data_IF_678765140459
#
_entry.id   IF_678765140459
#
_cell.length_a   1.000
_cell.length_b   1.000
_cell.length_c   1.000
_cell.angle_alpha   90.00
_cell.angle_beta   90.00
_cell.angle_gamma   90.00
#
_symmetry.space_group_name_H-M   'P 1'
#
loop_
_entity.id
_entity.type
_entity.pdbx_description
1 polymer ?
#
# COMPACT_ATOMS: atom_id res chain seq x y z
N UNK A 1 -12.75 -13.18 7.05
CA UNK A 1 -12.44 -12.03 7.85
C UNK A 1 -12.76 -10.36 7.13
N UNK A 2 -13.64 -9.47 7.18
CA UNK A 2 -13.56 -8.45 6.00
C UNK A 2 -12.41 -7.52 6.42
N UNK A 3 -12.18 -7.15 5.17
CA UNK A 3 -10.85 -6.25 4.22
C UNK A 3 -11.58 -4.89 4.23
N UNK A 4 -10.86 -3.63 4.72
CA UNK A 4 -11.65 -2.54 4.06
C UNK A 4 -10.16 -2.04 3.22
N UNK A 5 -10.55 -1.15 2.15
CA UNK A 5 -9.32 -0.53 1.30
C UNK A 5 -9.36 1.08 1.11
N UNK A 6 -8.17 1.73 1.07
CA UNK A 6 -8.40 2.79 0.19
C UNK A 6 -7.53 3.09 -0.44
N UNK A 7 -7.36 4.25 -1.45
CA UNK A 7 -6.33 4.57 -2.26
C UNK A 7 -6.57 6.15 -1.92
N UNK A 8 -5.15 6.34 -2.24
CA UNK A 8 -4.92 8.04 -2.44
C UNK A 8 -4.24 8.26 -3.58
N UNK A 9 -5.05 8.62 -4.62
CA UNK A 9 -4.87 9.23 -5.54
C UNK A 9 -4.66 10.70 -6.24
N UNK A 10 -3.54 11.45 -6.67
CA UNK A 10 -3.80 12.54 -6.90
C UNK A 10 -4.02 13.97 -6.14
N UNK A 11 -3.04 14.94 -5.41
CA UNK A 11 -3.74 15.78 -4.60
C UNK A 11 -2.41 16.80 -3.99
N UNK A 12 -1.26 16.23 -4.35
CA UNK A 12 -0.06 17.18 -4.09
C UNK A 12 1.26 16.51 -2.33
N UNK A 13 2.55 16.48 -3.82
CA UNK A 13 3.66 16.35 -2.62
C UNK A 13 3.87 15.13 -1.79
N UNK A 14 2.52 14.41 -1.17
CA UNK A 14 2.89 13.10 -0.35
C UNK A 14 2.65 11.99 -0.38
N UNK A 15 2.27 11.15 -1.38
CA UNK A 15 1.72 9.79 -1.67
C UNK A 15 2.41 8.57 -0.66
N UNK A 16 3.78 8.65 -0.27
CA UNK A 16 4.39 7.84 0.38
C UNK A 16 4.93 8.24 1.44
N UNK A 17 4.86 9.13 1.96
CA UNK A 17 5.80 9.73 3.50
C UNK A 17 5.08 8.95 4.54
N UNK A 18 5.81 7.96 5.33
CA UNK A 18 4.97 7.17 5.63
C UNK A 18 4.63 7.51 7.41
N UNK A 19 5.60 8.82 7.40
CA UNK A 19 5.10 9.86 8.64
C UNK A 19 3.42 9.97 8.89
N UNK A 20 3.15 10.67 8.17
CA UNK A 20 1.79 11.15 8.15
C UNK A 20 1.10 10.10 7.83
N UNK A 21 1.09 8.82 7.00
CA UNK A 21 0.65 7.49 7.14
C UNK A 21 0.25 7.12 8.27
N UNK A 22 1.64 7.22 8.87
CA UNK A 22 1.17 6.33 10.52
C UNK A 22 0.31 6.76 11.42
N UNK A 23 0.20 8.44 11.52
CA UNK A 23 -0.47 9.63 12.44
C UNK A 23 -2.34 9.24 11.64
N UNK A 24 -2.06 8.99 10.45
CA UNK A 24 -3.54 8.77 9.83
C UNK A 24 -4.45 7.42 10.22
N UNK A 25 -3.45 6.15 10.43
CA UNK A 25 -4.06 4.77 11.00
C UNK A 25 -3.85 5.34 12.78
N UNK A 26 -3.69 6.06 12.95
CA UNK A 26 -3.91 6.12 14.62
C UNK A 26 -2.93 5.64 15.11
N UNK A 27 -1.17 5.57 14.57
CA UNK A 27 0.44 5.19 15.02
C UNK A 27 -0.12 3.46 15.16
N UNK A 28 -1.18 3.11 14.51
CA UNK A 28 -1.14 1.25 14.36
C UNK A 28 0.09 0.76 14.50
N UNK A 29 1.13 1.46 13.37
CA UNK A 29 2.32 0.66 13.22
C UNK A 29 3.46 0.27 14.22
N UNK A 30 3.18 1.08 15.59
CA UNK A 30 4.03 0.37 16.19
C UNK A 30 3.51 -0.60 16.91
N UNK A 31 2.44 -1.60 16.91
CA UNK A 31 1.87 -2.37 17.46
C UNK A 31 1.99 -3.72 16.84
N UNK A 32 3.29 -3.52 15.42
CA UNK A 32 3.37 -4.71 14.50
C UNK A 32 5.13 -4.55 14.70
N UNK A 33 5.03 -5.95 13.87
CA UNK A 33 5.98 -6.29 13.28
C UNK A 33 5.88 -5.84 11.87
N UNK A 34 7.18 -5.65 11.17
CA UNK A 34 6.86 -5.24 9.60
C UNK A 34 7.92 -5.87 8.30
N UNK A 35 7.07 -6.68 7.42
CA UNK A 35 7.65 -6.85 6.10
C UNK A 35 7.72 -6.28 5.30
N UNK A 36 8.78 -5.35 5.13
CA UNK A 36 9.35 -4.93 3.76
C UNK A 36 9.89 -4.86 2.97
N UNK A 37 8.72 -5.13 1.49
CA UNK A 37 9.34 -6.25 0.29
C UNK A 37 8.95 -5.26 -1.08
N UNK A 38 9.44 -5.44 -1.97
CA UNK A 38 9.83 -4.89 -3.37
C UNK A 38 10.02 -3.25 -3.72
N UNK A 39 10.70 -2.88 -2.76
CA UNK A 39 10.74 -1.47 -1.95
C UNK A 39 12.17 -0.78 -3.11
N UNK A 40 11.54 0.27 -2.97
CA UNK A 40 12.17 1.53 -4.46
C UNK A 40 12.26 2.87 -3.73
N UNK A 41 12.96 3.63 -3.42
CA UNK A 41 13.18 4.58 -2.81
C UNK A 41 13.51 4.97 -1.43
N UNK A 42 12.55 5.61 -0.58
CA UNK A 42 12.80 5.96 0.52
C UNK A 42 13.79 6.39 1.25
N UNK A 43 13.50 5.60 2.81
CA UNK A 43 15.23 5.79 3.94
C UNK A 43 15.81 4.58 3.21
N UNK A 44 17.12 4.57 4.13
CA UNK A 44 17.68 3.86 3.85
C UNK A 44 17.37 2.36 5.21
N UNK A 45 17.15 1.22 4.45
CA UNK A 45 16.61 -0.02 5.35
C UNK A 45 17.96 -1.28 5.50
N UNK A 46 18.98 -0.76 4.76
CA UNK A 46 20.30 -1.17 4.63
C UNK A 46 20.64 -2.25 5.65
N UNK A 47 21.13 -1.93 6.63
CA UNK A 47 21.27 -2.83 7.55
C UNK A 47 20.00 -3.37 7.96
N UNK A 48 19.31 -3.30 8.20
CA UNK A 48 18.02 -4.64 8.21
C UNK A 48 17.34 -5.61 6.79
N UNK A 49 18.12 -4.59 5.56
CA UNK A 49 18.06 -5.98 3.95
C UNK A 49 18.53 -7.32 4.33
N UNK A 50 18.00 -8.06 4.40
CA UNK A 50 18.20 -9.39 3.49
C UNK A 50 17.80 -9.79 2.17
N UNK A 51 18.41 -10.67 1.74
CA UNK A 51 17.98 -11.78 0.68
C UNK A 51 17.00 -13.11 1.31
N UNK A 52 16.34 -13.04 0.19
CA UNK A 52 15.21 -14.31 0.17
C UNK A 52 16.22 -15.87 0.18
N UNK A 53 16.18 -16.43 1.21
CA UNK A 53 17.01 -17.80 1.25
C UNK A 53 16.34 -18.48 0.36
N UNK A 54 15.15 -18.55 -0.23
CA UNK A 54 14.22 -18.94 -1.61
C UNK A 54 14.64 -18.75 -2.85
N UNK A 55 14.58 -17.31 -3.15
CA UNK A 55 15.06 -16.36 -4.24
C UNK A 55 15.66 -15.25 -3.93
N UNK A 56 17.16 -15.38 -4.08
CA UNK A 56 18.39 -15.08 -3.91
C UNK A 56 18.17 -13.19 -4.96
N UNK A 57 17.11 -13.38 -5.74
CA UNK A 57 16.77 -12.07 -6.42
C UNK A 57 15.94 -11.52 -5.66
N UNK A 58 15.23 -11.65 -4.85
CA UNK A 58 14.21 -10.87 -3.68
C UNK A 58 14.95 -10.29 -2.65
N UNK A 59 14.66 -9.28 -2.49
CA UNK A 59 15.34 -8.64 -0.86
C UNK A 59 14.04 -8.31 0.07
N UNK A 60 13.71 -8.19 1.26
CA UNK A 60 13.11 -8.18 2.46
C UNK A 60 13.69 -7.27 4.04
N UNK A 61 13.02 -6.68 4.18
CA UNK A 61 13.74 -5.84 5.42
C UNK A 61 12.32 -6.76 6.80
N UNK A 62 13.25 -6.90 8.14
CA UNK A 62 12.38 -7.63 8.94
C UNK A 62 12.29 -6.39 10.10
N UNK A 63 11.42 -5.06 10.47
CA UNK A 63 11.66 -4.44 11.80
C UNK A 63 10.45 -4.26 12.21
N UNK A 64 10.39 -4.08 13.58
CA UNK A 64 9.54 -3.40 14.56
C UNK A 64 9.10 -2.17 14.37
N UNK A 65 7.80 -1.85 14.50
CA UNK A 65 7.23 -0.40 14.60
C UNK A 65 8.10 0.87 15.24
N UNK A 66 8.56 0.09 16.17
CA UNK A 66 9.30 1.17 16.53
C UNK A 66 10.62 1.55 15.74
N UNK A 67 11.39 1.01 15.62
CA UNK A 67 12.32 0.84 14.31
C UNK A 67 11.43 1.49 13.05
N UNK A 68 10.55 1.35 12.29
CA UNK A 68 10.00 1.37 11.27
C UNK A 68 9.29 3.02 11.88
N UNK A 69 8.91 3.51 12.78
CA UNK A 69 8.55 5.27 12.55
C UNK A 69 10.15 5.80 13.10
N UNK A 70 11.18 5.18 14.15
CA UNK A 70 12.07 5.88 13.75
C UNK A 70 12.36 6.36 12.21
N UNK A 71 13.16 5.55 11.62
CA UNK A 71 13.36 5.60 10.23
C UNK A 71 12.40 6.80 9.54
N UNK A 72 11.13 6.64 9.85
CA UNK A 72 10.14 7.49 8.99
C UNK A 72 10.41 8.85 9.55
N UNK A 73 10.78 8.79 11.08
CA UNK A 73 10.54 10.22 11.23
C UNK A 73 12.50 11.11 11.16
N UNK A 74 13.32 10.41 10.59
CA UNK A 74 14.91 11.01 10.35
C UNK A 74 14.24 11.35 9.14
N UNK A 75 13.93 11.51 7.91
CA UNK A 75 13.78 12.10 6.65
C UNK A 75 12.47 11.80 6.03
N UNK A 76 12.20 12.97 5.52
CA UNK A 76 10.41 12.95 4.80
C UNK A 76 11.41 12.29 3.26
N UNK A 77 11.29 11.22 3.68
CA UNK A 77 11.53 9.93 2.17
C UNK A 77 10.16 9.45 1.54
N UNK A 78 9.94 9.57 -0.26
CA UNK A 78 9.01 9.09 -0.79
C UNK A 78 9.65 7.51 -0.93
N UNK A 79 8.68 6.38 -0.92
CA UNK A 79 8.84 4.87 -1.92
C UNK A 79 8.45 5.42 -2.43
N UNK A 80 9.16 4.84 -4.25
CA UNK A 80 8.14 4.90 -5.49
C UNK A 80 7.49 3.50 -5.60
N UNK A 81 8.39 2.20 -4.80
CA UNK A 81 7.31 1.49 -4.68
C UNK A 81 7.99 0.28 -3.11
N UNK A 82 7.02 -0.56 -3.12
CA UNK A 82 7.32 -0.81 -1.79
C UNK A 82 6.04 -1.53 -1.25
N UNK A 83 5.80 -2.84 -0.35
CA UNK A 83 4.60 -3.51 0.17
C UNK A 83 5.01 -3.70 1.97
N UNK A 84 4.69 -2.60 2.72
CA UNK A 84 4.61 -3.07 4.20
C UNK A 84 3.78 -3.92 4.61
N UNK A 85 3.92 -4.94 4.87
CA UNK A 85 3.11 -5.82 5.98
C UNK A 85 3.32 -5.73 6.84
N UNK A 86 2.64 -5.47 7.64
CA UNK A 86 2.22 -5.42 9.42
C UNK A 86 1.47 -6.80 9.79
N UNK A 87 2.36 -7.30 10.71
CA UNK A 87 2.10 -8.69 11.53
C UNK A 87 1.97 -8.19 13.09
N UNK A 88 0.86 -8.98 13.97
CA UNK A 88 0.87 -9.33 15.52
C UNK A 88 2.06 -9.34 15.64
N UNK A 89 2.69 -8.39 17.18
CA UNK A 89 4.07 -9.00 17.28
C UNK A 89 4.23 -10.45 17.59
N UNK A 90 3.47 -11.11 17.71
CA UNK A 90 3.53 -12.60 17.78
C UNK A 90 4.13 -13.08 16.83
N UNK A 91 3.75 -13.12 16.12
CA UNK A 91 4.30 -13.45 14.55
C UNK A 91 5.93 -13.19 14.21
N UNK A 92 6.59 -14.22 13.69
CA UNK A 92 8.10 -14.30 13.54
C UNK A 92 8.38 -14.23 12.49
N UNK A 93 9.31 -13.90 12.27
CA UNK A 93 10.07 -13.70 10.62
C UNK A 93 9.88 -15.04 10.13
N UNK A 94 10.41 -16.04 10.89
CA UNK A 94 9.94 -17.42 10.41
C UNK A 94 8.71 -18.20 9.78
N UNK A 95 7.77 -17.48 10.45
CA UNK A 95 6.41 -17.66 9.98
C UNK A 95 5.79 -16.88 8.99
N UNK A 96 6.46 -15.63 8.97
CA UNK A 96 6.23 -14.55 7.78
C UNK A 96 6.92 -15.35 6.57
N UNK A 97 7.89 -15.68 6.70
CA UNK A 97 8.88 -16.20 4.91
C UNK A 97 8.33 -18.08 5.31
N UNK A 98 7.42 -18.62 6.22
CA UNK A 98 6.33 -19.82 5.08
C UNK A 98 6.21 -19.71 3.74
N UNK A 99 5.50 -18.39 3.61
CA UNK A 99 4.27 -17.57 2.43
C UNK A 99 5.36 -16.79 1.56
N UNK A 100 5.13 -16.12 0.19
CA UNK A 100 5.74 -15.57 -0.92
C UNK A 100 5.51 -14.69 -0.14
N UNK A 101 6.66 -13.58 -0.56
CA UNK A 101 7.14 -12.11 -0.44
C UNK A 101 5.78 -11.41 -1.31
N UNK A 102 5.41 -10.29 -0.67
CA UNK A 102 4.19 -9.36 -1.02
C UNK A 102 5.15 -8.89 -1.92
N UNK A 103 4.63 -8.24 -3.22
CA UNK A 103 5.34 -7.30 -4.19
C UNK A 103 4.23 -6.43 -4.99
N UNK A 104 4.61 -4.53 -5.31
CA UNK A 104 3.99 -3.85 -5.63
C UNK A 104 4.31 -4.14 -7.13
N UNK A 105 5.26 -4.28 -7.84
CA UNK A 105 5.29 -3.95 -9.30
C UNK A 105 4.36 -4.98 -10.32
N UNK A 106 3.62 -4.50 -10.48
CA UNK A 106 2.72 -4.98 -11.75
C UNK A 106 1.56 -6.20 -11.06
N UNK A 107 1.25 -5.64 -9.89
CA UNK A 107 0.61 -6.53 -8.88
C UNK A 107 -0.86 -6.24 -9.47
N UNK A 108 -2.06 -7.49 -9.82
CA UNK A 108 -3.20 -7.19 -10.29
C UNK A 108 -3.97 -7.10 -9.22
N UNK A 109 -3.97 -8.33 -8.15
CA UNK A 109 -4.41 -8.25 -6.77
C UNK A 109 -5.00 -7.24 -6.21
N UNK A 110 -3.95 -6.20 -6.41
CA UNK A 110 -4.76 -4.71 -5.63
C UNK A 110 -5.79 -4.22 -6.25
N UNK A 111 -6.07 -4.48 -7.41
CA UNK A 111 -7.04 -3.79 -8.72
C UNK A 111 -8.60 -5.03 -8.70
N UNK A 112 -8.67 -5.79 -7.72
CA UNK A 112 -9.86 -7.19 -7.73
C UNK A 112 -10.52 -6.92 -6.77
N UNK A 113 -11.73 -7.00 -6.82
CA UNK A 113 -12.73 -6.96 -5.99
C UNK A 113 -13.20 -8.18 -4.95
N UNK A 114 -13.18 -9.09 -4.28
CA UNK A 114 -13.45 -8.43 -2.91
C UNK A 114 -11.87 -7.84 -2.44
N UNK A 115 -11.40 -6.56 -2.01
CA UNK A 115 -10.06 -6.52 -1.75
C UNK A 115 -9.47 -7.47 -0.93
N UNK A 116 -8.25 -7.36 -1.10
CA UNK A 116 -7.27 -7.98 0.31
C UNK A 116 -6.23 -8.18 -0.10
N UNK A 117 -5.47 -8.10 1.48
CA UNK A 117 -3.96 -8.30 1.57
C UNK A 117 -3.39 -9.34 0.84
N UNK A 118 -2.11 -9.40 0.18
CA UNK A 118 -1.19 -10.22 -0.05
C UNK A 118 -0.90 -11.16 0.76
N UNK A 119 -0.13 -11.05 1.94
CA UNK A 119 0.42 -11.57 3.03
C UNK A 119 -0.47 -12.32 4.05
N UNK A 120 -1.42 -13.52 4.17
CA UNK A 120 -2.17 -14.48 5.17
C UNK A 120 -2.32 -13.74 6.66
N UNK A 121 -0.98 -14.18 6.75
CA UNK A 121 -0.62 -13.72 8.52
C UNK A 121 -0.81 -11.93 8.77
N UNK A 122 -0.80 -11.17 7.77
CA UNK A 122 -0.86 -9.78 7.77
C UNK A 122 -1.90 -9.03 8.37
N UNK A 123 -2.02 -7.69 9.01
CA UNK A 123 -3.19 -7.67 9.60
C UNK A 123 -3.92 -6.16 8.77
N UNK A 124 -2.23 -5.29 7.90
CA UNK A 124 -2.61 -4.50 7.18
C UNK A 124 -1.35 -4.55 6.37
N UNK A 125 -1.45 -3.97 4.93
CA UNK A 125 -0.43 -4.03 3.96
C UNK A 125 -0.84 -1.91 3.56
N UNK A 126 0.52 -1.67 3.56
CA UNK A 126 0.93 0.02 3.35
C UNK A 126 1.08 -0.22 2.03
N UNK A 127 1.21 0.14 0.65
CA UNK A 127 2.02 -0.41 -0.38
C UNK A 127 2.14 1.20 -1.17
N UNK A 128 3.60 1.55 -1.57
CA UNK A 128 3.75 2.29 -2.50
C UNK A 128 3.66 1.87 -3.95
N UNK A 129 2.82 2.86 -4.58
CA UNK A 129 2.78 2.50 -6.06
C UNK A 129 2.89 3.24 -7.21
N UNK A 130 4.46 3.05 -7.55
CA UNK A 130 4.53 4.06 -9.03
C UNK A 130 5.27 5.53 -8.48
N UNK A 131 4.98 5.99 -7.19
CA UNK A 131 4.96 7.25 -6.35
C UNK A 131 3.75 7.58 -7.17
N UNK A 132 2.92 7.20 -7.95
CA UNK A 132 1.22 7.86 -8.47
C UNK A 132 0.37 7.57 -7.03
N UNK A 133 0.46 6.46 -6.42
CA UNK A 133 -0.68 6.29 -4.65
C UNK A 133 0.26 5.85 -4.51
N UNK A 134 -0.73 5.70 -2.82
CA UNK A 134 -0.97 4.70 -2.18
C UNK A 134 -2.04 4.11 -1.88
N UNK A 135 -2.07 2.62 -1.61
CA UNK A 135 -3.00 1.36 -1.21
C UNK A 135 -2.62 1.39 0.54
N UNK A 136 -4.03 1.55 1.33
CA UNK A 136 -4.07 0.72 2.63
C UNK A 136 -5.30 0.01 2.61
N UNK A 137 -4.52 -1.18 2.64
CA UNK A 137 -5.81 -2.36 3.15
C UNK A 137 -5.50 -3.29 4.75
N UNK A 138 -6.65 -3.18 5.15
CA UNK A 138 -6.50 -3.77 6.75
C UNK A 138 -7.91 -4.36 7.27
N UNK A 139 -7.34 -5.45 7.97
CA UNK A 139 -8.30 -5.24 8.63
C UNK A 139 -9.09 -4.69 9.93
N UNK A 140 -8.52 -3.73 10.42
CA UNK A 140 -8.90 -2.65 10.93
C UNK A 140 -9.73 -1.54 10.91
N UNK A 141 -10.26 -1.64 10.89
CA UNK A 141 -11.45 -0.59 10.34
C UNK A 141 -11.81 0.60 10.93
N UNK A 142 -11.16 0.72 12.00
CA UNK A 142 -10.86 2.37 12.71
C UNK A 142 -9.85 2.36 12.39
N UNK A 143 -8.73 1.91 11.57
CA UNK A 143 -7.33 2.70 11.47
C UNK A 143 -7.50 3.35 9.49
N UNK A 144 -8.65 2.14 8.85
CA UNK A 144 -8.74 2.90 7.62
C UNK A 144 -10.12 4.52 7.77
N UNK A 145 -10.53 3.88 8.58
CA UNK A 145 -11.50 5.56 8.92
C UNK A 145 -10.57 6.56 9.27
N UNK A 146 -9.66 6.73 10.09
CA UNK A 146 -8.73 7.64 10.19
C UNK A 146 -7.80 7.75 9.36
N UNK A 147 -7.28 7.34 8.43
CA UNK A 147 -7.01 7.21 6.92
C UNK A 147 -7.94 8.04 6.02
N UNK A 148 -9.19 7.75 5.75
CA UNK A 148 -10.06 8.23 5.18
C UNK A 148 -10.08 9.69 5.81
N UNK A 149 -10.50 10.34 7.15
CA UNK A 149 -10.21 11.53 7.58
C UNK A 149 -9.38 12.56 7.43
N UNK A 150 -7.92 11.77 7.84
CA UNK A 150 -6.94 12.24 7.25
C UNK A 150 -6.77 12.73 5.89
N UNK A 151 -6.97 11.71 5.31
CA UNK A 151 -6.52 12.15 3.67
C UNK A 151 -8.02 12.09 3.05
N UNK A 152 -9.16 13.21 3.23
CA UNK A 152 -9.93 13.32 1.91
C UNK A 152 -10.22 13.14 1.30
N UNK A 153 -9.35 12.93 0.29
CA UNK A 153 -9.09 12.43 -1.02
C UNK A 153 -8.85 11.51 -1.66
N UNK A 154 -8.81 10.50 -0.85
CA UNK A 154 -8.79 9.00 -0.76
C UNK A 154 -10.14 8.57 -0.93
N UNK A 155 -9.97 7.25 -1.95
CA UNK A 155 -11.21 6.90 -2.26
C UNK A 155 -11.37 5.20 -1.96
N UNK A 156 -12.66 4.70 -1.94
CA UNK A 156 -12.60 3.93 -1.40
C UNK A 156 -11.82 2.54 -2.59
N UNK A 157 -11.00 1.57 -2.05
CA UNK A 157 -10.25 0.71 -3.16
C UNK A 157 -11.43 -0.30 -3.97
N UNK A 158 -12.40 -0.61 -3.04
CA UNK A 158 -13.62 -1.41 -3.86
C UNK A 158 -14.17 -1.08 -5.45
N UNK A 159 -14.79 0.60 -4.57
CA UNK A 159 -15.05 1.79 -5.87
C UNK A 159 -14.35 1.57 -6.43
N UNK A 160 -12.84 2.07 -6.13
CA UNK A 160 -12.16 2.94 -7.15
C UNK A 160 -11.46 1.27 -8.64
N UNK A 161 -12.02 -0.03 -7.59
CA UNK A 161 -11.37 -0.99 -8.66
C UNK A 161 -12.76 -0.93 -9.61
N UNK A 162 -13.91 -0.97 -9.01
CA UNK A 162 -15.42 -1.20 -10.04
C UNK A 162 -15.14 0.13 -10.70
N UNK A 163 -14.45 1.44 -10.47
CA UNK A 163 -14.59 2.30 -11.81
C UNK A 163 -13.72 2.22 -12.45
N UNK A 164 -12.70 1.49 -12.37
CA UNK A 164 -11.55 0.81 -13.44
C UNK A 164 -12.11 0.04 -14.46
N UNK A 165 -12.75 -0.90 -13.13
CA UNK A 165 -13.21 -2.18 -14.60
C UNK A 165 -14.62 -2.10 -15.18
N UNK A 166 -15.06 -0.43 -15.49
CA UNK A 166 -15.94 0.40 -16.26
C UNK A 166 -15.97 0.10 -17.56
N UNK A 167 -16.80 -0.49 -18.61
CA UNK A 167 -16.11 -0.42 -19.88
C UNK A 167 -15.21 1.24 -20.55
N UNK A 168 -14.49 1.06 -21.04
CA UNK A 168 -13.88 2.34 -21.83
C UNK A 168 -15.16 3.07 -22.87
N UNK A 169 -15.63 4.41 -22.12
CA UNK A 169 -16.50 5.25 -22.68
C UNK A 169 -15.98 6.31 -24.22
N UNK A 170 -14.45 5.76 -24.47
CA UNK A 170 -13.89 6.63 -25.02
C UNK A 170 -14.29 6.41 -26.37
N UNK A 171 -15.12 5.14 -26.78
CA UNK A 171 -15.93 4.76 -28.10
C UNK A 171 -16.95 5.77 -27.95
N UNK A 172 -17.52 5.81 -27.30
CA UNK A 172 -19.06 6.42 -27.21
C UNK A 172 -18.66 8.12 -27.33
N UNK A 173 -18.00 8.30 -26.08
CA UNK A 173 -17.61 9.38 -26.06
C UNK A 173 -17.05 10.72 -27.68
N UNK A 174 -16.21 9.44 -28.44
CA UNK A 174 -15.93 10.15 -29.70
C UNK A 174 -16.66 10.34 -30.72
N UNK A 175 -18.22 9.14 -30.33
CA UNK A 175 -19.56 9.23 -31.21
C UNK A 175 -20.21 10.49 -30.73
N UNK A 176 -20.12 10.97 -29.96
CA UNK A 176 -20.94 11.71 -29.27
C UNK A 176 -20.31 12.77 -29.89
N UNK A 177 -18.80 13.45 -30.03
CA UNK A 177 -17.91 14.43 -30.31
C UNK A 177 -18.14 14.71 -32.16
N UNK A 178 -18.23 13.19 -32.38
CA UNK A 178 -18.30 13.50 -34.24
C UNK A 178 -19.68 13.83 -34.24
N UNK A 179 -20.34 13.59 -32.85
CA UNK A 179 -21.88 14.19 -33.21
C UNK A 179 -22.51 15.51 -33.17
N UNK A 180 -21.61 16.20 -32.51
CA UNK A 180 -22.01 17.45 -31.56
C UNK A 180 -21.21 18.46 -31.57
N UNK A 181 -19.53 18.65 -32.50
CA UNK A 181 -18.82 19.22 -32.38
C UNK A 181 -18.55 19.88 -33.32
N UNK A 182 -18.91 19.80 -34.26
CA UNK A 182 -19.49 21.04 -35.88
C UNK A 182 -20.54 21.73 -35.18
N UNK A 183 -20.13 22.80 -34.88
CA UNK A 183 -21.07 24.34 -35.29
C UNK A 183 -20.01 24.91 -35.21
#
# INVERSE_FOLDING_TARGET
MEMYGRILTGGGRFYTFLGPLFQAVGQRQKQYNWLVTDFEGGFSLEEHVRLNRRNLRERYAWIDGGTLTGLAGQVDAQWSWGVFSGFDRSVTLEEALEYDLPWADGNPGFWENPVSIQHPLAQMEIVAWDNACTILISRDQEAVRGFAAAFPDSMDLERYNEAEAAPDQSAAYEAWLRRNGER
#
